data_IF_759953540186
#
_entry.id   IF_759953540186
#
_cell.length_a   1.000
_cell.length_b   1.000
_cell.length_c   1.000
_cell.angle_alpha   90.00
_cell.angle_beta   90.00
_cell.angle_gamma   90.00
#
_symmetry.space_group_name_H-M   'P 1'
#
loop_
_entity.id
_entity.type
_entity.pdbx_description
1 polymer ?
#
# COMPACT_ATOMS: atom_id res chain seq x y z
N UNK A 1 27.90 -19.02 13.66
CA UNK A 1 27.41 -17.95 14.01
C UNK A 1 25.60 -17.88 13.47
N UNK A 2 25.03 -16.69 13.56
CA UNK A 2 23.59 -17.03 12.61
C UNK A 2 23.77 -15.46 12.66
N UNK A 3 23.01 -15.56 10.87
CA UNK A 3 22.90 -14.30 9.87
C UNK A 3 21.83 -13.47 10.42
N UNK A 4 22.38 -12.23 10.46
CA UNK A 4 21.64 -10.92 10.43
C UNK A 4 20.10 -11.08 9.92
N UNK A 5 19.30 -9.86 10.02
CA UNK A 5 18.15 -9.68 9.38
C UNK A 5 18.49 -9.25 8.17
N UNK A 6 19.20 -8.71 7.67
CA UNK A 6 19.36 -8.04 6.64
C UNK A 6 20.29 -9.03 5.65
N UNK A 7 21.23 -9.58 6.69
CA UNK A 7 22.04 -11.22 5.54
C UNK A 7 21.16 -12.25 5.19
N UNK A 8 19.80 -12.55 6.17
CA UNK A 8 18.62 -13.26 5.91
C UNK A 8 17.92 -12.49 4.38
N UNK A 9 17.94 -11.57 4.00
CA UNK A 9 16.78 -10.87 3.41
C UNK A 9 17.89 -11.58 1.88
N UNK A 10 19.11 -10.55 1.91
CA UNK A 10 19.97 -10.92 0.95
C UNK A 10 20.10 -12.07 0.40
N UNK A 11 20.42 -13.17 1.39
CA UNK A 11 19.98 -14.99 0.63
C UNK A 11 18.63 -15.58 -0.01
N UNK A 12 17.55 -14.40 0.71
CA UNK A 12 16.26 -14.47 0.40
C UNK A 12 16.35 -14.38 -0.94
N UNK A 13 16.35 -13.34 -1.43
CA UNK A 13 16.69 -12.08 -2.69
C UNK A 13 17.23 -12.88 -3.63
N UNK A 14 18.94 -13.47 -3.10
CA UNK A 14 19.75 -14.30 -4.14
C UNK A 14 18.56 -15.48 -4.38
N UNK A 15 18.10 -16.51 -4.12
CA UNK A 15 17.32 -17.53 -4.13
C UNK A 15 16.34 -17.29 -5.19
N UNK A 16 15.54 -16.23 -4.88
CA UNK A 16 14.55 -15.55 -5.71
C UNK A 16 14.92 -15.98 -6.81
N UNK A 17 16.58 -15.18 -7.39
CA UNK A 17 16.96 -14.82 -8.59
C UNK A 17 17.43 -15.70 -9.21
N UNK A 18 17.58 -16.75 -8.42
CA UNK A 18 18.43 -18.22 -9.17
C UNK A 18 17.80 -19.06 -10.47
N UNK A 19 16.49 -18.65 -10.66
CA UNK A 19 15.36 -19.38 -11.32
C UNK A 19 15.27 -18.34 -12.14
N UNK A 20 15.76 -17.23 -12.64
CA UNK A 20 15.59 -16.40 -13.60
C UNK A 20 14.61 -15.95 -13.78
N UNK A 21 13.68 -15.42 -12.63
CA UNK A 21 12.18 -15.24 -12.47
C UNK A 21 12.00 -14.42 -13.26
N UNK A 22 10.68 -13.70 -13.95
CA UNK A 22 10.04 -12.93 -14.74
C UNK A 22 9.21 -12.02 -13.81
N UNK A 23 8.55 -12.21 -12.84
CA UNK A 23 7.48 -12.01 -11.48
C UNK A 23 8.11 -12.43 -10.16
N UNK A 24 8.97 -11.57 -9.00
CA UNK A 24 8.83 -11.55 -8.10
C UNK A 24 7.82 -11.02 -6.99
N UNK A 25 7.46 -11.80 -5.76
CA UNK A 25 6.68 -11.35 -5.11
C UNK A 25 7.25 -10.98 -3.67
N UNK A 26 7.37 -9.67 -3.31
CA UNK A 26 7.98 -9.10 -1.96
C UNK A 26 7.40 -8.68 -1.48
N UNK A 27 6.75 -9.89 -0.28
CA UNK A 27 6.01 -9.42 0.86
C UNK A 27 7.00 -9.05 2.30
N UNK A 28 6.53 -7.32 2.49
CA UNK A 28 7.56 -6.85 3.73
C UNK A 28 8.82 -7.11 3.81
N UNK A 29 9.46 -6.46 2.46
CA UNK A 29 10.65 -7.16 1.86
C UNK A 29 11.92 -6.07 3.16
N UNK A 30 11.21 -5.45 4.11
CA UNK A 30 12.12 -4.30 4.75
C UNK A 30 11.47 -3.89 5.93
N UNK A 31 10.46 -4.79 6.46
CA UNK A 31 10.07 -4.55 7.98
C UNK A 31 10.76 -5.06 9.17
N UNK A 32 11.47 -5.91 9.02
CA UNK A 32 12.63 -6.72 10.07
C UNK A 32 14.28 -6.09 9.90
N UNK A 33 14.06 -5.14 9.31
CA UNK A 33 15.58 -4.42 8.71
C UNK A 33 15.60 -2.59 9.57
N UNK A 34 16.70 -2.16 10.13
CA UNK A 34 16.94 -0.62 10.84
C UNK A 34 16.64 -0.23 8.96
N UNK A 35 16.48 1.51 9.41
CA UNK A 35 15.98 1.90 7.86
C UNK A 35 16.94 2.40 7.13
N UNK A 36 18.82 2.30 7.73
CA UNK A 36 19.57 2.02 7.03
C UNK A 36 19.89 0.55 5.57
N UNK A 37 19.91 -0.20 6.49
CA UNK A 37 19.58 -1.39 5.74
C UNK A 37 18.34 -1.81 4.71
N UNK A 38 17.03 -1.38 5.43
CA UNK A 38 16.12 -1.29 4.30
C UNK A 38 16.29 0.04 3.16
N UNK A 39 16.57 1.08 3.49
CA UNK A 39 17.09 1.38 1.72
C UNK A 39 17.91 0.95 0.99
N UNK A 40 19.44 0.22 1.50
CA UNK A 40 20.13 -0.26 0.63
C UNK A 40 19.23 -1.80 -0.26
N UNK A 41 18.37 -1.78 0.65
CA UNK A 41 17.83 -3.63 -0.09
C UNK A 41 16.84 -2.88 -1.10
N UNK A 42 16.76 -1.68 -0.72
CA UNK A 42 15.57 -1.37 -1.77
C UNK A 42 15.86 -0.60 -3.29
N UNK A 43 17.42 0.07 -2.91
CA UNK A 43 18.41 0.24 -3.92
C UNK A 43 18.65 -1.15 -5.00
N UNK A 44 18.79 -2.15 -4.19
CA UNK A 44 19.84 -3.40 -4.74
C UNK A 44 18.10 -3.70 -5.50
N UNK A 45 16.50 -3.77 -4.78
CA UNK A 45 15.98 -4.34 -5.95
C UNK A 45 15.45 -3.44 -7.33
N UNK A 46 15.57 -2.28 -7.23
CA UNK A 46 15.24 -1.17 -8.03
C UNK A 46 16.45 -1.54 -8.88
N UNK A 47 17.56 -1.71 -8.79
CA UNK A 47 18.74 -2.02 -9.79
C UNK A 47 18.74 -3.62 -10.45
N UNK A 48 17.87 -4.72 -9.61
CA UNK A 48 17.99 -5.78 -10.17
C UNK A 48 16.52 -5.68 -10.90
N UNK A 49 15.39 -4.87 -10.88
CA UNK A 49 14.11 -4.63 -11.46
C UNK A 49 14.65 -4.22 -12.98
N UNK A 50 15.69 -3.61 -13.75
CA UNK A 50 16.22 -2.72 -14.77
C UNK A 50 16.86 -4.00 -15.17
N UNK A 51 18.26 -4.51 -14.54
CA UNK A 51 19.41 -5.31 -15.02
C UNK A 51 18.80 -6.76 -15.10
N UNK A 52 17.76 -7.07 -14.74
CA UNK A 52 17.26 -8.40 -14.86
C UNK A 52 15.68 -8.33 -15.99
N UNK A 53 15.23 -6.98 -15.83
CA UNK A 53 14.01 -7.10 -16.69
C UNK A 53 12.56 -7.44 -15.96
N UNK A 54 12.86 -7.56 -14.23
CA UNK A 54 12.03 -8.09 -13.28
C UNK A 54 10.70 -7.44 -13.37
N UNK A 55 9.39 -7.68 -13.23
CA UNK A 55 8.48 -7.29 -12.15
C UNK A 55 8.10 -7.65 -11.14
N UNK A 56 7.59 -6.66 -10.29
CA UNK A 56 7.20 -6.91 -8.76
C UNK A 56 6.18 -6.51 -8.29
N UNK A 57 5.30 -8.17 -7.62
CA UNK A 57 4.27 -7.10 -6.48
C UNK A 57 4.66 -6.74 -5.22
N UNK A 58 4.84 -5.70 -4.70
CA UNK A 58 5.26 -5.38 -3.38
C UNK A 58 4.26 -5.17 -2.26
N UNK A 59 4.03 -6.28 -1.61
CA UNK A 59 3.10 -5.86 -0.16
C UNK A 59 4.15 -5.31 0.76
N UNK A 60 3.52 -3.81 1.09
CA UNK A 60 3.80 -3.45 2.41
C UNK A 60 2.73 -2.62 3.21
N UNK A 61 3.06 -2.37 4.05
CA UNK A 61 2.23 -1.19 5.00
C UNK A 61 2.95 -0.23 5.16
N UNK A 62 4.41 0.04 4.29
CA UNK A 62 5.19 1.02 4.61
C UNK A 62 5.21 2.21 3.39
N UNK A 63 4.16 3.20 3.42
CA UNK A 63 4.41 4.13 2.39
C UNK A 63 5.67 5.21 1.74
N UNK A 64 6.17 5.11 2.33
CA UNK A 64 7.70 5.38 1.75
C UNK A 64 7.94 4.90 0.90
N UNK A 65 8.15 3.09 1.22
CA UNK A 65 8.66 1.53 0.58
C UNK A 65 7.82 1.71 -0.45
N UNK A 66 6.30 1.97 -0.49
CA UNK A 66 5.32 1.67 -1.93
C UNK A 66 5.49 2.90 -3.22
N UNK A 67 6.22 3.97 -2.39
CA UNK A 67 6.22 4.86 -2.97
C UNK A 67 7.71 5.12 -4.23
N UNK A 68 8.89 4.42 -3.59
CA UNK A 68 9.59 4.38 -3.85
C UNK A 68 9.79 3.28 -5.04
N UNK A 69 9.42 1.94 -4.71
CA UNK A 69 9.98 0.66 -5.50
C UNK A 69 8.23 0.61 -6.91
N UNK A 70 7.60 1.24 -6.51
CA UNK A 70 6.41 1.16 -7.38
C UNK A 70 5.97 1.77 -8.40
N UNK A 71 5.15 1.28 -9.58
CA UNK A 71 4.88 2.11 -10.18
C UNK A 71 2.95 2.28 -10.59
N UNK A 72 2.47 1.16 -10.03
CA UNK A 72 1.24 1.47 -9.52
C UNK A 72 0.69 0.92 -8.08
N UNK A 73 -0.02 1.36 -7.23
CA UNK A 73 -0.64 1.72 -5.85
C UNK A 73 -1.86 0.89 -5.90
N UNK A 74 -2.03 -0.04 -4.97
CA UNK A 74 -3.29 -0.92 -5.05
C UNK A 74 -3.49 -0.53 -3.14
N UNK A 75 -4.48 -0.06 -3.03
CA UNK A 75 -5.05 0.37 -1.55
C UNK A 75 -5.95 -1.18 -1.26
N UNK A 76 -6.45 -1.83 -0.05
CA UNK A 76 -6.63 -2.40 0.34
C UNK A 76 -7.00 -2.69 1.82
N UNK A 77 -8.74 -2.67 1.38
CA UNK A 77 -8.91 -2.75 2.82
C UNK A 77 -9.67 -4.27 3.42
N UNK A 78 -9.76 -4.68 4.72
CA UNK A 78 -10.17 -6.07 5.00
C UNK A 78 -10.48 -7.08 3.55
N UNK A 79 -9.26 -7.12 2.65
CA UNK A 79 -9.38 -7.80 1.51
C UNK A 79 -9.99 -7.72 0.30
N UNK A 80 -10.38 -6.80 0.37
CA UNK A 80 -11.19 -5.55 -1.18
C UNK A 80 -10.33 -4.72 -1.34
N UNK A 81 -9.87 -5.00 -3.04
CA UNK A 81 -9.03 -3.38 -3.74
C UNK A 81 -10.30 -2.43 -3.64
N UNK A 82 -9.71 -1.39 -2.95
CA UNK A 82 -10.79 -0.40 -2.28
C UNK A 82 -10.24 0.92 -3.44
N UNK A 83 -8.79 1.02 -3.57
CA UNK A 83 -8.00 1.90 -4.65
C UNK A 83 -7.09 1.15 -5.16
N UNK A 84 -7.08 1.60 -6.53
CA UNK A 84 -5.75 1.59 -7.47
C UNK A 84 -5.15 2.88 -8.08
N UNK A 85 -4.03 3.15 -8.00
CA UNK A 85 -3.93 4.62 -8.83
C UNK A 85 -2.44 4.56 -8.78
N UNK A 86 -1.92 5.14 -10.37
CA UNK A 86 -0.65 5.44 -10.61
C UNK A 86 -0.18 6.05 -9.35
N UNK A 87 1.82 5.81 -9.85
CA UNK A 87 2.19 6.55 -8.35
C UNK A 87 2.26 7.92 -9.11
N UNK A 88 2.38 8.51 -10.01
CA UNK A 88 3.05 9.50 -10.59
C UNK A 88 1.84 10.72 -10.18
N UNK A 89 0.61 10.42 -10.41
CA UNK A 89 -0.54 11.37 -9.73
C UNK A 89 -1.28 11.07 -8.29
N UNK A 90 -0.50 10.36 -7.44
CA UNK A 90 -1.37 9.43 -6.14
C UNK A 90 -1.34 10.80 -6.03
N UNK A 91 -0.43 11.81 -5.46
CA UNK A 91 -0.27 13.00 -4.91
C UNK A 91 -1.25 14.29 -4.92
N UNK A 92 -1.73 14.33 -6.46
CA UNK A 92 -2.82 15.08 -7.02
C UNK A 92 -4.39 14.96 -6.90
N UNK A 93 -4.52 13.41 -6.79
CA UNK A 93 -5.92 12.69 -7.06
C UNK A 93 -6.86 13.03 -5.78
N UNK A 94 -8.16 13.06 -5.90
CA UNK A 94 -8.85 12.77 -4.85
C UNK A 94 -9.24 11.21 -4.41
N UNK A 95 -8.94 10.80 -3.21
CA UNK A 95 -8.62 8.87 -3.16
C UNK A 95 -9.52 8.28 -2.57
N UNK A 96 -9.61 7.50 -2.10
CA UNK A 96 -10.60 6.66 -1.29
C UNK A 96 -10.83 7.33 0.27
N UNK A 97 -11.79 7.64 0.74
CA UNK A 97 -11.74 7.87 2.13
C UNK A 97 -10.64 7.12 2.89
N UNK A 98 -10.85 6.19 2.66
CA UNK A 98 -9.43 4.71 3.70
C UNK A 98 -8.42 5.22 3.18
N UNK A 99 -7.98 5.26 1.87
CA UNK A 99 -6.52 5.90 1.54
C UNK A 99 -6.43 7.39 1.98
N UNK A 100 -7.21 8.32 1.81
CA UNK A 100 -7.20 9.85 2.97
C UNK A 100 -6.89 9.65 4.27
N UNK A 101 -7.04 8.43 5.09
CA UNK A 101 -7.14 8.15 6.69
C UNK A 101 -5.41 7.38 6.34
N UNK A 102 -4.97 6.73 5.73
CA UNK A 102 -3.95 6.22 5.66
C UNK A 102 -2.62 7.10 5.49
N UNK A 103 -3.07 7.89 4.30
CA UNK A 103 -2.33 9.33 4.30
C UNK A 103 -2.09 10.29 5.67
N UNK A 104 -2.78 10.73 6.45
CA UNK A 104 -3.11 11.22 7.05
C UNK A 104 -2.41 10.80 8.16
N UNK A 105 -2.40 9.72 8.42
CA UNK A 105 -1.61 8.71 9.53
C UNK A 105 0.09 8.57 8.79
N UNK A 106 0.20 8.57 7.96
CA UNK A 106 1.78 8.50 7.57
C UNK A 106 2.42 9.81 6.83
N UNK A 107 2.65 10.82 7.88
CA UNK A 107 2.81 11.92 7.78
C UNK A 107 4.26 12.30 6.99
N UNK A 108 4.66 12.95 6.18
CA UNK A 108 5.97 13.45 6.22
C UNK A 108 6.64 14.23 7.27
N UNK A 109 7.59 13.84 7.99
CA UNK A 109 8.69 14.53 9.14
C UNK A 109 9.19 15.62 8.80
N UNK A 110 9.42 15.57 7.56
CA UNK A 110 9.90 17.46 7.24
C UNK A 110 8.94 18.11 6.40
N UNK A 111 7.58 17.69 6.70
CA UNK A 111 6.70 18.82 6.20
C UNK A 111 6.40 19.90 7.62
N UNK A 112 6.35 21.15 7.12
CA UNK A 112 6.29 22.18 8.21
C UNK A 112 4.52 22.53 8.97
N UNK A 113 3.75 21.70 8.10
CA UNK A 113 2.06 21.83 8.46
C UNK A 113 2.17 20.94 9.70
N UNK A 114 1.84 21.90 10.88
CA UNK A 114 1.41 21.58 12.07
C UNK A 114 -0.19 20.25 11.75
N UNK A 115 0.36 19.03 12.25
CA UNK A 115 -0.12 18.21 12.08
C UNK A 115 -1.64 17.91 13.58
N UNK A 116 -2.31 17.67 12.81
CA UNK A 116 -3.55 16.87 13.37
C UNK A 116 -3.66 15.87 13.17
N UNK A 117 -3.23 14.61 13.52
CA UNK A 117 -4.45 13.45 13.28
C UNK A 117 -5.39 13.46 13.86
N UNK A 118 -5.97 13.17 12.67
CA UNK A 118 -7.61 13.08 13.26
C UNK A 118 -7.55 11.78 13.61
N UNK A 119 -7.92 11.95 14.51
CA UNK A 119 -8.15 10.47 15.84
C UNK A 119 -8.89 9.14 14.42
N UNK A 120 -8.51 8.64 14.25
CA UNK A 120 -8.99 7.53 13.12
C UNK A 120 -10.50 6.87 14.28
N UNK A 121 -11.59 7.04 13.61
CA UNK A 121 -12.82 6.88 14.24
C UNK A 121 -13.27 5.51 14.23
N UNK A 122 -13.49 4.31 15.38
CA UNK A 122 -13.90 3.07 15.15
C UNK A 122 -12.75 2.02 14.88
N UNK A 123 -13.00 0.70 15.58
CA UNK A 123 -12.23 0.08 15.73
C UNK A 123 -11.92 -0.92 14.29
N UNK A 124 -10.76 -1.64 14.00
CA UNK A 124 -10.97 -2.22 12.59
C UNK A 124 -12.12 -3.73 12.70
N UNK A 125 -12.85 -3.87 11.82
CA UNK A 125 -14.18 -4.89 11.79
C UNK A 125 -13.39 -6.20 11.77
N UNK A 126 -13.63 -7.15 12.36
CA UNK A 126 -13.24 -8.28 12.07
C UNK A 126 -13.72 -8.63 10.66
N UNK A 127 -12.50 -9.56 10.28
CA UNK A 127 -12.56 -10.21 9.04
C UNK A 127 -13.40 -11.40 8.73
N UNK A 128 -13.78 -12.08 9.98
CA UNK A 128 -15.01 -12.81 10.31
C UNK A 128 -16.53 -12.14 10.28
N UNK A 129 -16.59 -11.19 10.98
CA UNK A 129 -17.49 -10.21 11.19
C UNK A 129 -17.42 -9.11 10.63
N UNK A 130 -17.85 -9.27 8.73
CA UNK A 130 -17.79 -8.18 8.11
C UNK A 130 -19.02 -7.04 8.11
N UNK A 131 -18.63 -5.89 7.65
CA UNK A 131 -20.07 -4.88 8.22
C UNK A 131 -20.27 -5.30 6.81
N UNK A 132 -22.15 -5.17 6.57
CA UNK A 132 -22.21 -5.05 5.08
C UNK A 132 -22.28 -3.68 4.41
N UNK A 133 -22.45 -4.00 2.79
CA UNK A 133 -21.96 -2.84 1.83
C UNK A 133 -20.72 -2.65 2.03
N UNK A 134 -20.04 -1.17 1.83
CA UNK A 134 -18.72 -1.50 2.10
C UNK A 134 -18.01 -1.54 3.17
N UNK A 135 -17.43 -2.26 3.37
CA UNK A 135 -16.76 -2.94 4.17
C UNK A 135 -15.69 -1.89 5.33
N UNK A 136 -15.69 -0.72 4.55
CA UNK A 136 -14.93 0.45 5.26
C UNK A 136 -16.01 1.58 5.87
N UNK A 137 -17.38 1.86 5.65
CA UNK A 137 -18.75 2.75 6.12
C UNK A 137 -18.56 2.67 7.64
N UNK A 138 -18.50 1.77 8.54
CA UNK A 138 -18.21 2.07 10.48
C UNK A 138 -17.27 3.32 10.41
N UNK A 139 -16.58 3.29 9.11
CA UNK A 139 -15.07 4.61 10.04
C UNK A 139 -14.99 5.44 8.79
N UNK A 140 -15.73 5.39 7.81
CA UNK A 140 -15.81 6.29 6.64
C UNK A 140 -16.50 7.52 7.25
N UNK A 141 -16.02 8.84 7.22
CA UNK A 141 -16.91 10.13 7.71
C UNK A 141 -17.57 10.35 6.31
N UNK A 142 -17.18 10.50 5.58
CA UNK A 142 -17.89 10.85 4.13
C UNK A 142 -19.34 9.05 3.92
N UNK A 143 -19.94 8.39 4.76
CA UNK A 143 -20.79 7.69 4.19
C UNK A 143 -22.33 8.14 3.88
N UNK A 144 -22.82 7.11 2.94
CA UNK A 144 -24.09 7.71 2.34
C UNK A 144 -24.82 6.79 3.37
N UNK A 145 -26.23 6.05 2.98
CA UNK A 145 -27.13 5.39 3.74
C UNK A 145 -26.37 4.08 2.56
N UNK A 146 -26.09 4.25 1.22
CA UNK A 146 -26.18 3.42 0.44
C UNK A 146 -24.72 2.57 0.75
N UNK A 147 -23.78 3.19 1.37
CA UNK A 147 -22.86 2.44 1.86
C UNK A 147 -23.18 1.29 2.80
N UNK A 148 -24.07 1.21 3.86
CA UNK A 148 -24.52 0.26 4.30
C UNK A 148 -25.23 -0.97 3.81
N UNK A 149 -25.97 -0.61 2.60
CA UNK A 149 -26.87 -1.90 1.93
C UNK A 149 -25.83 -2.36 0.59
N UNK A 150 -24.95 -1.57 -0.23
CA UNK A 150 -24.72 -1.93 -1.57
C UNK A 150 -23.32 -1.92 -1.07
N UNK A 151 -22.57 -2.75 -1.54
CA UNK A 151 -20.84 -2.95 -2.02
C UNK A 151 -20.46 -1.94 -3.04
N UNK A 152 -19.90 -0.96 -3.06
CA UNK A 152 -19.07 0.01 -4.45
C UNK A 152 -18.49 -1.18 -4.99
N UNK A 153 -18.47 -1.29 -6.32
CA UNK A 153 -17.87 -1.64 -7.04
C UNK A 153 -16.70 -0.91 -7.68
N UNK A 154 -15.33 -1.33 -8.11
CA UNK A 154 -14.21 -0.47 -8.52
C UNK A 154 -14.34 0.06 -10.02
N UNK A 155 -14.53 1.00 -10.08
CA UNK A 155 -14.74 1.82 -11.31
C UNK A 155 -13.60 2.69 -11.76
N UNK A 156 -13.14 2.92 -12.93
CA UNK A 156 -12.35 4.15 -13.79
C UNK A 156 -13.11 5.46 -13.26
N UNK A 157 -11.83 6.03 -12.84
CA UNK A 157 -12.00 7.58 -12.60
C UNK A 157 -11.56 8.43 -13.06
N UNK A 158 -10.76 7.83 -13.76
CA UNK A 158 -9.69 7.79 -14.90
C UNK A 158 -8.64 7.20 -15.31
N UNK A 159 -7.66 7.84 -16.46
CA UNK A 159 -6.92 6.72 -17.13
C UNK A 159 -5.70 6.08 -16.34
N UNK A 160 -5.76 7.00 -14.86
CA UNK A 160 -4.62 6.10 -13.87
C UNK A 160 -5.31 6.10 -12.37
N UNK A 161 -5.95 5.91 -12.10
CA UNK A 161 -7.25 5.60 -10.89
C UNK A 161 -8.22 5.15 -11.09
N UNK A 162 -8.55 3.86 -10.28
CA UNK A 162 -9.86 3.36 -10.19
C UNK A 162 -10.17 3.01 -8.37
N UNK A 163 -11.79 3.58 -8.23
CA UNK A 163 -11.99 3.93 -6.64
C UNK A 163 -13.20 2.69 -6.59
N UNK A 164 -13.30 2.22 -5.48
CA UNK A 164 -14.64 1.43 -5.08
C UNK A 164 -15.17 2.14 -4.06
N UNK A 165 -16.16 3.46 -4.08
CA UNK A 165 -16.57 4.43 -3.25
C UNK A 165 -17.82 4.81 -4.47
N UNK A 166 -18.84 4.74 -3.43
CA UNK A 166 -19.73 5.84 -3.94
C UNK A 166 -20.29 7.45 -4.40
N UNK A 167 -19.32 8.09 -3.32
CA UNK A 167 -18.96 9.37 -3.20
C UNK A 167 -17.61 9.83 -4.50
N UNK A 168 -17.28 9.08 -4.98
CA UNK A 168 -16.38 9.08 -5.96
C UNK A 168 -16.40 9.14 -7.58
#
# INVERSE_FOLDING_TARGET
>A
HALSGGERQRVALARALMVSPSLIVLDEPTSALDITLAVQILELLKDFKKSFNLSYILISHSLPVILYLSDWIVVMYLGKIVEICKKDVFSKVKHHPYTLMLLDAHPDPFSPKRFFSKKVKGEIASPLYRPNGCEFHPRCEEREKACSENIPQLRKINDFQYIACFKR
#
